data_IF_864201672363
#
_entry.id   IF_864201672363
#
_cell.length_a   1.000
_cell.length_b   1.000
_cell.length_c   1.000
_cell.angle_alpha   90.00
_cell.angle_beta   90.00
_cell.angle_gamma   90.00
#
_symmetry.space_group_name_H-M   'P 1'
#
loop_
_entity.id
_entity.type
_entity.pdbx_description
1 polymer ?
#
# COMPACT_ATOMS: atom_id res chain seq x y z
N UNK A 1 13.69 7.80 -1.83
CA UNK A 1 12.11 7.75 -1.85
C UNK A 1 11.48 7.95 -2.92
N UNK A 2 10.20 7.01 -3.12
CA UNK A 2 9.59 6.53 -4.32
C UNK A 2 8.72 8.18 -4.60
N UNK A 3 8.95 8.30 -5.89
CA UNK A 3 7.64 9.39 -6.43
C UNK A 3 6.10 8.42 -5.99
N UNK A 4 5.24 9.63 -5.67
CA UNK A 4 4.08 9.67 -5.51
C UNK A 4 3.30 8.72 -6.51
N UNK A 5 3.42 9.28 -8.39
CA UNK A 5 3.07 9.10 -9.13
C UNK A 5 2.88 7.38 -9.79
N UNK A 6 4.06 6.75 -9.18
CA UNK A 6 4.49 5.64 -8.97
C UNK A 6 3.64 4.85 -8.07
N UNK A 7 3.74 5.12 -7.03
CA UNK A 7 3.07 4.63 -5.79
C UNK A 7 1.40 5.10 -6.23
N UNK A 8 1.19 5.34 -6.69
CA UNK A 8 -0.28 5.64 -7.21
C UNK A 8 -0.81 4.58 -8.64
N UNK A 9 0.21 4.42 -9.73
CA UNK A 9 0.34 3.13 -10.46
C UNK A 9 0.03 1.96 -9.83
N UNK A 10 1.00 1.77 -8.90
CA UNK A 10 1.62 0.22 -8.23
C UNK A 10 0.29 0.11 -7.05
N UNK A 11 -0.13 0.89 -6.49
CA UNK A 11 -1.49 0.55 -5.50
C UNK A 11 -2.81 0.66 -6.24
N UNK A 12 -2.94 1.35 -7.07
CA UNK A 12 -4.15 1.22 -8.09
C UNK A 12 -4.44 -0.06 -8.58
N UNK A 13 -4.29 -1.30 -8.96
CA UNK A 13 -4.86 -2.35 -9.23
C UNK A 13 -5.22 -2.82 -7.52
N UNK A 14 -4.70 -2.55 -7.26
CA UNK A 14 -5.21 -3.75 -5.68
C UNK A 14 -6.27 -2.47 -4.89
N UNK A 15 -6.13 -1.18 -5.38
CA UNK A 15 -7.35 -0.19 -4.49
C UNK A 15 -8.61 -1.04 -5.42
N UNK A 16 -8.58 -0.76 -7.06
CA UNK A 16 -10.00 -1.10 -7.25
C UNK A 16 -9.98 -2.66 -7.17
N UNK A 17 -9.33 -3.33 -6.88
CA UNK A 17 -9.61 -4.71 -6.24
C UNK A 17 -10.52 -4.92 -4.93
N UNK A 18 -9.88 -4.14 -3.98
CA UNK A 18 -10.72 -3.93 -2.74
C UNK A 18 -11.84 -3.22 -2.96
N UNK A 19 -11.92 -2.21 -3.34
CA UNK A 19 -13.43 -1.60 -3.16
C UNK A 19 -14.38 -1.84 -4.80
N UNK A 20 -13.95 -2.87 -5.68
CA UNK A 20 -14.22 -2.60 -6.43
C UNK A 20 -14.98 -1.48 -7.64
N UNK A 21 -13.58 -1.36 -7.84
CA UNK A 21 -14.02 0.15 -8.45
C UNK A 21 -13.13 0.11 -10.00
N UNK A 22 -13.40 0.69 -11.14
CA UNK A 22 -12.77 1.24 -12.25
C UNK A 22 -11.74 1.68 -11.81
N UNK A 23 -10.50 1.52 -12.90
CA UNK A 23 -8.95 1.57 -12.83
C UNK A 23 -8.87 3.28 -12.30
N UNK A 24 -9.47 4.12 -13.39
CA UNK A 24 -9.53 5.76 -13.40
C UNK A 24 -9.75 6.22 -11.75
N UNK A 25 -11.12 5.35 -11.45
CA UNK A 25 -11.93 5.73 -9.87
C UNK A 25 -10.71 5.68 -8.98
N UNK A 26 -10.27 3.99 -9.25
CA UNK A 26 -9.09 3.71 -7.74
C UNK A 26 -7.77 4.85 -7.68
N UNK A 27 -7.42 5.04 -9.31
CA UNK A 27 -6.06 5.80 -9.46
C UNK A 27 -6.29 7.24 -9.06
N UNK A 28 -7.43 7.90 -9.13
CA UNK A 28 -8.30 9.47 -8.58
C UNK A 28 -8.01 9.30 -7.36
N UNK A 29 -8.53 7.75 -6.41
CA UNK A 29 -8.94 7.59 -4.78
C UNK A 29 -7.62 7.76 -4.15
N UNK A 30 -6.84 6.91 -5.24
CA UNK A 30 -4.96 6.43 -4.27
C UNK A 30 -4.81 7.93 -4.66
N UNK A 31 -4.49 8.15 -5.86
CA UNK A 31 -3.99 9.79 -5.44
C UNK A 31 -4.05 10.69 -4.73
N UNK A 32 -5.26 10.64 -4.38
CA UNK A 32 -5.87 11.84 -3.39
C UNK A 32 -5.43 11.51 -2.02
N UNK A 33 -5.38 10.23 -1.42
CA UNK A 33 -4.84 9.50 -0.26
C UNK A 33 -3.34 9.40 -0.25
N UNK A 34 -2.48 9.53 -1.58
CA UNK A 34 -1.07 9.90 -1.23
C UNK A 34 -0.95 11.44 -1.35
N UNK A 35 -1.76 12.00 -1.00
CA UNK A 35 -1.69 13.71 -0.66
C UNK A 35 -1.24 13.45 0.64
N UNK A 36 -2.06 13.11 1.94
CA UNK A 36 -1.68 12.79 3.16
C UNK A 36 -0.86 12.15 3.33
N UNK A 37 0.07 13.30 4.10
CA UNK A 37 1.30 12.81 4.54
C UNK A 37 1.90 11.78 5.34
N UNK A 38 0.82 11.60 6.24
CA UNK A 38 0.82 10.05 7.17
C UNK A 38 0.74 8.63 6.18
N UNK A 39 -0.48 8.84 5.48
CA UNK A 39 -0.82 7.63 4.99
C UNK A 39 0.42 7.24 3.78
N UNK A 40 1.52 8.46 2.97
CA UNK A 40 2.48 8.28 2.36
C UNK A 40 3.38 8.19 3.64
N UNK A 41 3.88 8.10 4.27
CA UNK A 41 4.82 7.48 5.33
C UNK A 41 4.51 6.15 5.68
N UNK A 42 3.34 6.14 6.07
CA UNK A 42 3.36 4.64 6.66
C UNK A 42 3.19 3.29 5.92
N UNK A 43 2.79 4.13 4.10
CA UNK A 43 3.10 3.15 2.85
C UNK A 43 4.31 2.94 2.57
N UNK A 44 5.33 3.70 2.74
CA UNK A 44 6.50 3.95 2.43
C UNK A 44 7.70 3.17 3.55
N UNK A 45 7.21 2.93 4.68
CA UNK A 45 7.86 2.22 5.72
C UNK A 45 7.46 1.17 5.66
N UNK A 46 5.86 0.93 5.23
CA UNK A 46 5.62 -0.55 5.11
C UNK A 46 6.10 -1.09 3.81
N UNK A 47 6.07 -0.46 2.83
CA UNK A 47 7.29 -1.60 1.54
C UNK A 47 8.79 -1.41 1.98
N UNK A 48 9.19 -0.48 2.69
CA UNK A 48 10.30 -0.73 3.28
C UNK A 48 11.00 -1.83 4.33
N UNK A 49 10.07 -2.21 5.21
CA UNK A 49 10.06 -3.29 5.80
C UNK A 49 9.73 -4.62 4.68
N UNK A 50 9.11 -4.64 4.19
CA UNK A 50 8.31 -5.49 2.88
C UNK A 50 9.97 -5.73 2.49
N UNK A 51 10.43 -5.21 1.73
CA UNK A 51 12.00 -5.47 1.33
C UNK A 51 13.01 -5.73 2.03
N UNK A 52 13.18 -5.35 3.30
CA UNK A 52 13.92 -5.94 4.31
C UNK A 52 13.08 -7.57 4.64
N UNK A 53 12.64 -7.76 4.33
CA UNK A 53 12.14 -9.29 4.90
C UNK A 53 12.25 -10.02 3.45
N UNK A 54 12.02 -9.55 2.43
CA UNK A 54 12.11 -10.48 1.15
C UNK A 54 13.56 -10.66 1.04
N UNK A 55 14.50 -9.97 1.61
CA UNK A 55 15.87 -9.62 1.33
C UNK A 55 16.93 -9.40 2.70
N UNK A 56 16.58 -10.29 3.80
CA UNK A 56 17.07 -9.96 5.13
C UNK A 56 19.18 -9.58 4.97
N UNK A 57 19.00 -10.14 4.21
CA UNK A 57 21.23 -10.35 4.13
C UNK A 57 21.65 -9.26 3.04
N UNK A 58 20.37 -8.57 2.06
CA UNK A 58 20.92 -7.31 1.16
C UNK A 58 21.48 -6.48 1.85
N UNK A 59 22.55 -5.48 1.74
CA UNK A 59 22.75 -3.95 1.76
C UNK A 59 21.66 -3.28 1.63
N UNK A 60 21.47 -2.89 2.42
CA UNK A 60 20.60 -1.25 2.16
C UNK A 60 20.86 -0.35 0.51
N UNK A 61 22.41 -0.15 0.47
CA UNK A 61 22.94 0.24 -0.54
C UNK A 61 22.56 -0.63 -1.72
N UNK A 62 22.53 -1.84 -1.74
CA UNK A 62 22.37 -2.50 -3.09
C UNK A 62 20.78 -2.60 -3.26
N UNK A 63 20.22 -3.03 -1.89
CA UNK A 63 18.69 -2.92 -1.94
C UNK A 63 18.17 -1.41 -2.50
N UNK A 64 18.51 -0.06 -2.44
CA UNK A 64 18.40 1.00 -3.42
C UNK A 64 17.95 1.18 -4.33
N UNK A 65 19.70 0.58 -4.56
CA UNK A 65 20.35 0.61 -6.61
C UNK A 65 19.41 -0.05 -7.52
N UNK A 66 18.94 -1.54 -6.24
CA UNK A 66 18.01 -2.51 -7.39
C UNK A 66 16.37 -1.77 -6.96
N UNK A 67 16.34 -1.17 -6.33
CA UNK A 67 14.86 -0.43 -6.76
C UNK A 67 14.88 0.56 -7.45
N UNK A 68 15.86 1.26 -7.52
CA UNK A 68 16.23 2.72 -8.79
C UNK A 68 16.22 1.95 -9.57
N UNK A 69 17.12 0.90 -10.23
CA UNK A 69 17.33 0.32 -11.44
C UNK A 69 15.92 -0.19 -12.01
N UNK A 70 15.27 -1.23 -11.52
CA UNK A 70 13.95 -1.73 -11.67
C UNK A 70 12.71 -0.58 -11.47
N UNK A 71 12.89 0.40 -11.50
CA UNK A 71 11.82 1.31 -11.56
C UNK A 71 11.74 2.75 -12.58
N UNK A 72 12.72 2.35 -13.70
CA UNK A 72 12.71 3.17 -14.95
C UNK A 72 12.49 2.22 -16.09
N UNK A 73 11.82 1.37 -15.78
CA UNK A 73 11.06 0.09 -16.50
C UNK A 73 9.47 0.71 -16.87
N UNK A 74 9.15 0.56 -18.01
CA UNK A 74 7.30 0.79 -17.99
C UNK A 74 6.70 -0.34 -17.59
N UNK A 75 6.19 -0.92 -16.63
CA UNK A 75 5.42 -2.00 -16.25
C UNK A 75 4.10 -1.99 -16.06
N UNK A 76 3.30 -3.01 -15.87
CA UNK A 76 1.89 -2.84 -15.07
C UNK A 76 1.90 -4.35 -14.06
N UNK A 77 1.64 -3.14 -13.20
CA UNK A 77 0.90 -3.63 -11.60
C UNK A 77 0.27 -4.54 -11.42
N UNK A 78 0.31 -5.51 -10.74
CA UNK A 78 -0.83 -6.34 -10.22
C UNK A 78 -1.32 -6.43 -9.03
N UNK A 79 -2.75 -6.44 -8.76
CA UNK A 79 -3.35 -6.20 -7.98
C UNK A 79 -2.84 -7.64 -6.42
N UNK A 80 -2.88 -7.06 -5.40
CA UNK A 80 -2.60 -7.83 -4.28
C UNK A 80 -3.34 -9.38 -4.26
N UNK A 81 -2.98 -10.20 -3.86
CA UNK A 81 -4.21 -11.67 -3.32
C UNK A 81 -4.29 -11.34 -2.45
N UNK A 82 -5.56 -11.29 -2.15
CA UNK A 82 -6.48 -11.24 -1.01
C UNK A 82 -6.69 -12.78 -0.34
N UNK A 83 -6.38 -13.20 0.67
CA UNK A 83 -6.71 -14.50 1.10
C UNK A 83 -7.58 -14.71 2.35
N UNK A 84 -8.73 -15.71 2.65
CA UNK A 84 -10.09 -14.78 3.15
C UNK A 84 -9.26 -14.93 4.69
N UNK A 85 -8.01 -15.29 5.37
CA UNK A 85 -7.34 -15.59 6.26
C UNK A 85 -6.84 -13.81 6.99
N UNK A 86 -7.02 -12.84 5.83
CA UNK A 86 -6.55 -11.88 6.16
C UNK A 86 -7.58 -10.75 5.42
N UNK A 87 -8.45 -10.95 5.41
CA UNK A 87 -9.99 -9.97 4.67
C UNK A 87 -9.91 -8.85 5.55
N UNK A 88 -9.77 -9.45 6.99
CA UNK A 88 -10.26 -8.14 8.50
C UNK A 88 -9.03 -6.76 8.05
N UNK A 89 -7.80 -7.59 7.64
CA UNK A 89 -6.09 -6.30 7.59
C UNK A 89 -6.61 -5.24 6.04
N UNK A 90 -6.84 -6.49 5.34
CA UNK A 90 -7.51 -5.94 3.41
C UNK A 90 -8.49 -4.64 4.08
N UNK A 91 -9.62 -4.72 4.76
CA UNK A 91 -10.51 -3.92 4.97
C UNK A 91 -10.21 -2.76 5.68
N UNK A 92 -9.34 -3.27 6.48
CA UNK A 92 -8.76 -1.84 7.81
C UNK A 92 -8.02 -1.17 6.41
N UNK A 93 -7.09 -1.18 5.85
CA UNK A 93 -5.74 -0.55 5.28
C UNK A 93 -7.07 -0.10 3.93
N UNK A 94 -8.04 -0.52 3.44
CA UNK A 94 -8.98 0.19 2.44
C UNK A 94 -9.92 1.11 3.06
N UNK A 95 -10.09 0.71 4.14
CA UNK A 95 -10.72 2.17 4.83
C UNK A 95 -9.92 3.39 5.47
N UNK A 96 -8.50 2.98 5.87
CA UNK A 96 -7.52 3.63 5.70
C UNK A 96 -7.23 4.72 4.66
N UNK A 97 -7.28 3.72 3.56
CA UNK A 97 -7.12 4.44 1.92
C UNK A 97 -8.48 5.25 2.09
N UNK A 98 -9.69 5.65 2.43
CA UNK A 98 -10.95 5.60 2.23
C UNK A 98 -10.58 7.23 2.65
N UNK A 99 -10.37 6.99 3.77
CA UNK A 99 -10.70 8.24 5.04
C UNK A 99 -9.24 9.22 4.39
N UNK A 100 -8.08 8.57 4.16
CA UNK A 100 -6.53 9.31 3.45
C UNK A 100 -7.18 10.30 2.88
N UNK A 101 -7.94 10.01 1.36
CA UNK A 101 -8.42 10.41 0.20
C UNK A 101 -9.72 10.87 0.37
N UNK A 102 -10.60 11.51 2.11
CA UNK A 102 -11.08 12.17 2.44
C UNK A 102 -12.64 11.72 2.06
N UNK A 103 -12.91 10.28 1.58
CA UNK A 103 -14.03 9.81 1.21
C UNK A 103 -14.72 9.18 2.70
N UNK A 104 -14.07 8.30 3.56
CA UNK A 104 -14.95 7.65 4.50
C UNK A 104 -14.49 8.69 5.83
N UNK A 105 -15.76 8.40 6.26
CA UNK A 105 -15.90 9.27 7.92
C UNK A 105 -17.16 7.90 8.26
N UNK A 106 -17.16 8.27 9.95
CA UNK A 106 -17.66 7.47 10.50
C UNK A 106 -17.85 6.50 11.62
N UNK A 107 -18.50 5.18 11.55
CA UNK A 107 -18.10 4.25 12.28
C UNK A 107 -17.03 3.48 12.30
N UNK A 108 -16.93 3.23 10.92
CA UNK A 108 -15.51 2.41 10.74
C UNK A 108 -14.28 2.89 10.40
N UNK A 109 -14.54 4.23 10.57
CA UNK A 109 -12.83 5.36 10.71
C UNK A 109 -12.88 5.15 12.04
N UNK A 110 -13.91 5.30 13.40
CA UNK A 110 -13.94 5.45 14.37
C UNK A 110 -13.19 3.83 15.07
N UNK A 111 -13.75 3.32 14.51
CA UNK A 111 -13.07 1.67 15.04
C UNK A 111 -11.52 1.44 14.15
N UNK A 112 -11.04 1.63 13.34
CA UNK A 112 -9.76 2.35 12.93
C UNK A 112 -8.72 3.07 14.22
N UNK A 113 -9.48 3.74 15.27
CA UNK A 113 -9.00 4.61 15.89
C UNK A 113 -8.94 3.84 17.18
N UNK A 114 -9.71 2.61 17.44
CA UNK A 114 -8.81 1.46 18.53
C UNK A 114 -8.03 0.76 18.69
N UNK A 115 -7.54 0.31 20.11
CA UNK A 115 -5.95 -0.36 19.99
C UNK A 115 -6.43 -1.80 18.56
N UNK A 116 -7.31 -2.35 18.79
CA UNK A 116 -7.29 -3.85 18.00
C UNK A 116 -7.28 -2.96 16.14
N UNK A 117 -8.46 -1.86 15.60
CA UNK A 117 -8.51 -1.50 14.86
C UNK A 117 -6.97 -0.89 14.48
N UNK A 118 -6.01 -0.47 15.15
CA UNK A 118 -4.88 -0.42 14.44
C UNK A 118 -3.91 -1.31 14.92
N UNK A 119 -3.93 -2.17 15.22
CA UNK A 119 -3.58 -3.42 15.17
C UNK A 119 -3.35 -4.38 14.12
N UNK A 120 -4.78 -4.57 13.11
CA UNK A 120 -5.56 -4.73 12.14
C UNK A 120 -5.09 -3.90 11.27
N UNK A 121 -5.23 -2.88 11.15
CA UNK A 121 -4.50 -1.72 10.27
C UNK A 121 -2.88 -2.16 10.05
N UNK A 122 -2.53 -1.96 11.18
CA UNK A 122 -0.72 -2.77 10.94
C UNK A 122 -0.56 -4.09 10.18
N UNK A 123 -1.35 -4.83 10.54
CA UNK A 123 -1.31 -5.78 9.47
C UNK A 123 -1.68 -6.22 7.88
N UNK A 124 -2.36 -4.53 7.46
CA UNK A 124 -3.02 -4.76 6.60
C UNK A 124 -2.04 -3.57 5.41
N UNK A 125 -1.31 -2.77 6.44
CA UNK A 125 0.58 -2.29 6.15
C UNK A 125 1.12 -3.15 5.80
N UNK A 126 1.28 -3.99 6.44
CA UNK A 126 2.41 -5.10 6.32
C UNK A 126 2.12 -6.01 4.59
N UNK A 127 0.59 -6.50 4.73
CA UNK A 127 0.12 -6.94 3.60
C UNK A 127 0.66 -6.31 2.70
N UNK A 128 -0.10 -5.25 2.47
CA UNK A 128 0.38 -4.49 1.16
C UNK A 128 1.85 -3.69 1.05
N UNK A 129 2.03 -3.63 1.69
CA UNK A 129 3.95 -2.86 2.08
C UNK A 129 4.73 -4.04 1.37
N UNK A 130 4.33 -5.86 2.04
CA UNK A 130 5.36 -6.61 1.55
C UNK A 130 4.61 -7.24 -0.26
N UNK A 131 3.54 -7.04 -0.75
CA UNK A 131 3.13 -7.17 -1.84
C UNK A 131 3.68 -6.14 -2.66
N UNK A 132 3.82 -4.32 -2.76
CA UNK A 132 4.59 -3.62 -3.30
C UNK A 132 5.91 -3.87 -3.40
N UNK A 133 6.28 -4.52 -2.41
CA UNK A 133 8.13 -4.75 -2.58
C UNK A 133 8.53 -5.87 -3.40
N UNK A 134 7.75 -6.50 -3.51
CA UNK A 134 7.60 -7.75 -4.64
C UNK A 134 7.48 -7.32 -5.83
N UNK A 135 6.42 -6.40 -6.28
CA UNK A 135 6.59 -6.17 -7.62
C UNK A 135 7.82 -4.82 -7.92
N UNK A 136 8.12 -4.21 -6.91
CA UNK A 136 8.99 -3.77 -7.17
C UNK A 136 10.80 -4.60 -7.33
N UNK A 137 11.01 -5.85 -6.77
CA UNK A 137 11.73 -6.86 -7.15
C UNK A 137 11.40 -7.74 -8.02
N UNK A 138 10.24 -8.09 -8.38
CA UNK A 138 9.96 -8.50 -10.22
C UNK A 138 10.71 -7.99 -11.09
#
# INVERSE_FOLDING_TARGET
>A
MMNRERLTEMLTPTAAKLRNLRLDDAYHRVSEALRNPRFLADLQTSIWEGLEAERPDEPEATRLDRVEKRGQRPRRYKAATVRPSDEGAWTAFSIWLDQSANIASGEAVDLLATDDGQRILRRGLALIGRHLANELLR
#
